data_IF_132391797873
#
_entry.id   IF_132391797873
#
_cell.length_a   1.000
_cell.length_b   1.000
_cell.length_c   1.000
_cell.angle_alpha   90.00
_cell.angle_beta   90.00
_cell.angle_gamma   90.00
#
_symmetry.space_group_name_H-M   'P 1'
#
loop_
_entity.id
_entity.type
_entity.pdbx_description
1 polymer ?
#
# COMPACT_ATOMS: atom_id res chain seq x y z
N UNK A 1 -21.08 -8.00 19.27
CA UNK A 1 -20.40 -8.06 17.59
C UNK A 1 -20.50 -6.64 17.08
N UNK A 2 -19.92 -5.57 16.85
CA UNK A 2 -19.40 -4.60 16.58
C UNK A 2 -19.29 -5.03 14.40
N UNK A 3 -20.62 -3.96 14.50
CA UNK A 3 -20.56 -4.17 12.66
C UNK A 3 -19.15 -2.68 12.64
N UNK A 4 -18.08 -3.50 11.88
CA UNK A 4 -17.42 -2.92 11.57
C UNK A 4 -17.45 -1.37 10.08
N UNK A 5 -18.69 -1.45 10.19
CA UNK A 5 -19.22 -0.41 9.09
C UNK A 5 -20.47 0.14 10.00
N UNK A 6 -19.71 1.70 11.10
CA UNK A 6 -20.39 2.74 11.25
C UNK A 6 -20.58 3.34 10.12
N UNK A 7 -21.31 3.67 9.77
CA UNK A 7 -21.27 4.78 8.51
C UNK A 7 -20.29 5.95 8.62
N UNK A 8 -19.03 5.72 8.31
CA UNK A 8 -18.43 6.34 8.12
C UNK A 8 -18.28 8.10 7.14
N UNK A 9 -19.39 8.28 6.50
CA UNK A 9 -19.68 9.42 5.97
C UNK A 9 -20.96 9.13 6.58
N UNK A 10 -21.45 10.13 7.94
CA UNK A 10 -22.05 10.66 8.46
C UNK A 10 -23.13 11.44 7.83
N UNK A 11 -24.59 10.68 8.00
CA UNK A 11 -25.79 11.69 7.35
C UNK A 11 -25.10 13.13 7.32
N UNK A 12 -24.73 13.63 8.22
CA UNK A 12 -24.18 15.31 8.70
C UNK A 12 -23.11 15.68 7.92
N UNK A 13 -22.20 14.87 7.25
CA UNK A 13 -21.21 15.23 6.09
C UNK A 13 -19.83 15.94 6.92
N UNK A 14 -19.56 15.23 7.97
CA UNK A 14 -18.58 15.86 8.59
C UNK A 14 -17.09 15.06 8.01
N UNK A 15 -16.90 15.54 7.32
CA UNK A 15 -15.48 15.03 6.42
C UNK A 15 -14.65 16.25 7.43
N UNK A 16 -13.58 15.15 8.05
CA UNK A 16 -12.02 15.76 8.88
C UNK A 16 -11.17 15.66 7.77
N UNK A 17 -10.66 15.53 6.47
CA UNK A 17 -9.97 15.78 5.78
C UNK A 17 -10.40 16.78 4.85
N UNK A 18 -9.17 17.51 4.48
CA UNK A 18 -9.27 18.92 3.66
C UNK A 18 -10.05 18.76 2.58
N UNK A 19 -10.77 19.61 1.71
CA UNK A 19 -11.69 19.25 0.70
C UNK A 19 -11.06 18.74 -0.51
N UNK A 20 -10.33 18.91 -1.07
CA UNK A 20 -9.44 17.78 -2.35
C UNK A 20 -9.62 16.71 -2.17
N UNK A 21 -9.32 15.87 -1.07
CA UNK A 21 -8.99 14.55 -0.76
C UNK A 21 -10.33 13.77 0.14
N UNK A 22 -10.36 12.37 -0.12
CA UNK A 22 -10.92 11.91 1.13
C UNK A 22 -10.23 10.28 0.41
N UNK A 23 -10.56 9.72 1.90
CA UNK A 23 -10.12 8.71 2.21
C UNK A 23 -11.47 7.92 1.89
N UNK A 24 -11.40 6.20 1.44
CA UNK A 24 -12.59 5.60 0.70
C UNK A 24 -11.59 4.20 1.11
N UNK A 25 -12.83 3.94 2.41
CA UNK A 25 -11.95 2.64 3.31
C UNK A 25 -12.76 1.35 2.14
N UNK A 26 -12.21 0.27 1.87
CA UNK A 26 -12.99 -0.67 1.27
C UNK A 26 -13.01 -2.22 1.82
N UNK A 27 -12.20 -2.00 2.94
CA UNK A 27 -12.19 -3.55 3.69
C UNK A 27 -11.31 -2.81 5.15
N UNK A 28 -12.22 -3.83 5.78
CA UNK A 28 -11.39 -4.09 7.27
C UNK A 28 -10.77 -5.70 7.35
N UNK A 29 -9.75 -5.62 8.84
CA UNK A 29 -8.59 -6.87 9.04
C UNK A 29 -7.98 -7.11 7.82
N UNK A 30 -7.45 -8.28 8.15
CA UNK A 30 -6.34 -8.86 7.52
C UNK A 30 -6.07 -10.45 7.89
N UNK A 31 -6.03 -10.84 6.84
CA UNK A 31 -5.60 -12.54 7.06
C UNK A 31 -4.52 -13.05 7.23
N UNK A 32 -3.36 -12.14 6.74
CA UNK A 32 -1.68 -12.28 7.15
C UNK A 32 -1.52 -12.30 8.61
N UNK A 33 -0.34 -13.03 8.25
CA UNK A 33 0.12 -13.69 9.74
C UNK A 33 1.85 -13.36 9.75
N UNK A 34 1.95 -12.08 9.41
CA UNK A 34 3.19 -11.30 9.61
C UNK A 34 3.87 -11.15 10.97
N UNK A 35 5.13 -11.68 11.29
CA UNK A 35 5.62 -12.12 12.89
C UNK A 35 5.74 -10.16 13.54
N UNK A 36 5.76 -9.27 12.63
CA UNK A 36 5.67 -8.43 13.53
C UNK A 36 4.68 -7.32 13.49
N UNK A 37 3.66 -8.14 13.27
CA UNK A 37 2.23 -7.27 13.27
C UNK A 37 0.94 -8.02 13.88
N UNK A 38 0.33 -7.03 14.65
CA UNK A 38 -0.61 -7.64 15.04
C UNK A 38 -1.89 -7.04 14.72
N UNK A 39 -2.33 -6.40 13.61
CA UNK A 39 -3.31 -6.03 12.89
C UNK A 39 -4.30 -6.87 13.21
N UNK A 40 -4.55 -8.65 12.68
CA UNK A 40 -5.32 -9.71 12.65
C UNK A 40 -5.94 -9.62 14.33
N UNK A 41 -5.20 -9.42 15.58
CA UNK A 41 -5.68 -9.43 16.88
C UNK A 41 -6.58 -8.14 17.01
N UNK A 42 -6.55 -7.02 16.52
CA UNK A 42 -6.93 -5.46 16.88
C UNK A 42 -7.87 -5.58 16.14
N UNK A 43 -7.63 -5.87 14.37
CA UNK A 43 -8.78 -5.87 13.42
C UNK A 43 -9.73 -6.90 13.15
N UNK A 44 -9.21 -8.03 13.84
CA UNK A 44 -10.11 -9.04 13.30
C UNK A 44 -9.42 -9.57 11.41
N UNK A 45 -10.24 -10.50 11.30
CA UNK A 45 -9.69 -11.69 9.15
C UNK A 45 -10.54 -10.02 8.58
N UNK A 46 -9.90 -10.27 7.48
CA UNK A 46 -10.95 -9.27 6.26
C UNK A 46 -11.76 -9.56 5.99
N UNK A 47 -12.45 -8.54 5.96
CA UNK A 47 -14.13 -8.21 5.68
C UNK A 47 -14.12 -7.05 4.60
N UNK A 48 -14.60 -7.50 3.78
CA UNK A 48 -14.93 -6.81 2.13
C UNK A 48 -16.04 -5.54 2.49
N UNK A 49 -16.18 -4.72 1.63
CA UNK A 49 -17.61 -3.75 2.12
C UNK A 49 -18.04 -4.58 0.44
N UNK A 50 -19.58 -4.43 0.60
CA UNK A 50 -20.09 -4.44 -0.93
C UNK A 50 -19.71 -3.59 -1.76
N UNK A 51 -19.76 -3.59 -3.12
CA UNK A 51 -19.58 -2.64 -4.36
C UNK A 51 -20.52 -1.62 -4.17
N UNK A 52 -22.06 -1.62 -4.12
CA UNK A 52 -22.69 -0.83 -4.08
C UNK A 52 -22.59 0.30 -3.30
N UNK A 53 -22.00 0.04 -1.87
CA UNK A 53 -21.71 1.16 -0.57
C UNK A 53 -20.42 1.80 -1.05
N UNK A 54 -19.14 1.02 -1.20
CA UNK A 54 -18.18 1.69 -1.61
C UNK A 54 -18.11 2.83 -2.79
N UNK A 55 -19.04 2.46 -4.03
CA UNK A 55 -19.54 3.25 -5.46
C UNK A 55 -20.46 4.25 -5.08
N UNK A 56 -21.78 4.20 -4.05
CA UNK A 56 -22.25 5.17 -3.53
C UNK A 56 -21.31 6.56 -2.63
N UNK A 57 -20.56 5.80 -1.66
CA UNK A 57 -19.70 6.92 -1.34
C UNK A 57 -18.67 7.52 -1.86
N UNK A 58 -18.30 6.93 -2.41
CA UNK A 58 -17.15 7.48 -3.84
C UNK A 58 -17.88 8.48 -4.36
N UNK A 59 -18.86 8.31 -4.99
CA UNK A 59 -20.43 9.43 -5.56
C UNK A 59 -20.47 10.43 -4.90
N UNK A 60 -20.76 10.00 -3.71
CA UNK A 60 -20.96 11.15 -2.68
C UNK A 60 -19.44 12.06 -2.06
N UNK A 61 -18.55 11.50 -2.11
CA UNK A 61 -17.55 12.12 -1.84
C UNK A 61 -17.07 13.11 -3.46
N UNK A 62 -17.24 12.61 -4.52
CA UNK A 62 -17.31 13.88 -5.82
C UNK A 62 -17.70 14.56 -5.46
N UNK A 63 -19.45 14.13 -5.29
CA UNK A 63 -20.53 15.29 -5.40
C UNK A 63 -19.79 16.15 -4.44
N UNK A 64 -19.37 15.96 -3.17
CA UNK A 64 -19.11 17.40 -2.44
C UNK A 64 -17.75 18.15 -2.64
N UNK A 65 -17.31 17.54 -3.53
CA UNK A 65 -15.83 18.76 -4.76
C UNK A 65 -14.72 18.03 -4.27
N UNK A 66 -14.92 16.20 -3.96
CA UNK A 66 -13.64 15.70 -3.34
C UNK A 66 -12.65 15.55 -4.99
N UNK A 67 -11.01 15.76 -5.05
CA UNK A 67 -10.72 15.63 -6.80
C UNK A 67 -9.67 14.14 -6.25
N UNK A 68 -9.68 13.70 -5.31
CA UNK A 68 -8.79 12.83 -4.97
C UNK A 68 -9.26 11.53 -4.09
N UNK A 69 -9.50 10.23 -4.01
CA UNK A 69 -10.18 9.38 -3.66
C UNK A 69 -8.67 8.54 -3.46
N UNK A 70 -8.12 8.42 -2.01
CA UNK A 70 -7.43 7.73 -1.22
C UNK A 70 -7.99 6.45 -0.79
N UNK A 71 -8.00 5.00 -2.02
CA UNK A 71 -8.34 3.63 -1.52
C UNK A 71 -7.66 3.07 -0.49
N UNK A 72 -7.90 2.65 0.91
CA UNK A 72 -7.36 2.32 1.72
C UNK A 72 -8.15 1.11 2.39
N UNK A 73 -7.25 0.19 2.92
CA UNK A 73 -7.37 -0.85 4.21
C UNK A 73 -6.43 -1.56 4.33
N UNK A 74 -6.06 -2.35 5.56
CA UNK A 74 -5.05 -3.10 5.59
C UNK A 74 -4.23 -3.82 4.66
N UNK A 75 -4.97 -4.89 3.58
CA UNK A 75 -4.57 -5.40 2.85
C UNK A 75 -5.66 -5.03 1.42
N UNK A 76 -5.17 -3.98 0.93
CA UNK A 76 -6.05 -3.31 -0.46
C UNK A 76 -6.33 -4.46 -1.56
N UNK A 77 -5.45 -4.90 -1.90
CA UNK A 77 -5.00 -6.03 -2.63
C UNK A 77 -6.10 -7.15 -2.83
N UNK A 78 -6.22 -7.21 -1.11
CA UNK A 78 -6.55 -8.99 -1.03
C UNK A 78 -8.68 -8.15 -1.28
N UNK A 79 -9.13 -7.11 -1.33
CA UNK A 79 -10.43 -6.86 -1.72
C UNK A 79 -11.49 -7.96 -2.60
N UNK A 80 -12.22 -8.59 -1.77
CA UNK A 80 -13.41 -9.88 -1.96
C UNK A 80 -12.38 -11.57 -1.95
N UNK A 81 -11.50 -11.46 -1.47
CA UNK A 81 -10.93 -12.58 -1.06
C UNK A 81 -11.74 -13.39 -0.25
N UNK A 82 -12.07 -12.66 1.08
CA UNK A 82 -13.44 -13.29 1.86
C UNK A 82 -14.54 -13.55 0.99
N UNK A 83 -15.18 -13.08 0.05
CA UNK A 83 -15.96 -13.07 -0.49
C UNK A 83 -15.83 -14.04 -1.63
N UNK A 84 -15.07 -14.66 -1.69
CA UNK A 84 -14.86 -15.41 -3.15
C UNK A 84 -14.53 -15.27 -3.99
N UNK A 85 -14.51 -14.00 -4.25
CA UNK A 85 -14.64 -13.03 -5.46
C UNK A 85 -15.83 -13.21 -6.39
N UNK A 86 -16.61 -13.21 -5.44
CA UNK A 86 -18.29 -13.31 -6.42
C UNK A 86 -18.67 -12.28 -6.63
N UNK A 87 -19.83 -12.71 -7.62
CA UNK A 87 -20.30 -11.21 -7.71
C UNK A 87 -21.17 -10.23 -6.81
N UNK A 88 -21.42 -8.96 -7.05
CA UNK A 88 -21.80 -7.71 -6.42
C UNK A 88 -22.62 -7.18 -7.46
N UNK A 89 -23.23 -6.38 -7.07
CA UNK A 89 -23.94 -4.81 -7.86
C UNK A 89 -24.00 -3.78 -7.51
N UNK A 90 -23.76 -2.97 -8.55
CA UNK A 90 -23.84 -1.41 -8.52
C UNK A 90 -25.13 -1.04 -8.14
N UNK A 91 -25.67 -0.03 -7.54
CA UNK A 91 -26.64 0.32 -7.08
C UNK A 91 -27.32 0.74 -8.63
N UNK A 92 -27.11 0.86 -9.65
CA UNK A 92 -27.87 1.02 -10.67
C UNK A 92 -28.06 -0.39 -11.45
N UNK A 93 -27.68 -2.00 -10.91
CA UNK A 93 -27.80 -3.02 -10.92
C UNK A 93 -26.91 -3.77 -12.17
N UNK A 94 -25.74 -3.40 -12.85
CA UNK A 94 -24.72 -4.04 -13.24
C UNK A 94 -23.81 -4.72 -12.00
N UNK A 95 -23.52 -5.73 -12.73
CA UNK A 95 -22.65 -7.04 -11.94
C UNK A 95 -21.09 -6.59 -12.12
N UNK A 96 -20.70 -6.68 -10.83
CA UNK A 96 -18.73 -6.50 -10.37
C UNK A 96 -19.08 -7.62 -9.87
N UNK A 97 -17.78 -7.88 -10.61
CA UNK A 97 -16.98 -9.13 -9.32
C UNK A 97 -16.27 -8.65 -8.45
N UNK A 98 -16.19 -8.78 -7.35
CA UNK A 98 -15.65 -8.66 -6.05
C UNK A 98 -14.06 -8.63 -5.91
N UNK A 99 -13.36 -7.71 -6.52
CA UNK A 99 -12.06 -7.81 -7.15
C UNK A 99 -11.16 -6.72 -7.29
N UNK A 100 -9.77 -6.44 -6.42
CA UNK A 100 -9.67 -5.09 -6.48
C UNK A 100 -9.48 -4.29 -8.09
N UNK A 101 -9.18 -5.28 -8.78
CA UNK A 101 -9.29 -4.87 -10.71
C UNK A 101 -10.65 -4.26 -10.91
N UNK A 102 -11.08 -4.87 -10.69
CA UNK A 102 -12.87 -5.03 -10.97
C UNK A 102 -13.50 -3.35 -10.10
N UNK A 103 -12.77 -3.19 -8.93
CA UNK A 103 -13.37 -2.48 -8.09
C UNK A 103 -12.40 -1.46 -8.80
N UNK A 104 -11.02 -0.95 -8.86
CA UNK A 104 -10.72 -0.02 -9.90
C UNK A 104 -11.20 0.47 -11.15
N UNK A 105 -11.88 -0.40 -12.14
CA UNK A 105 -12.37 -0.08 -12.99
C UNK A 105 -13.66 0.65 -13.04
N UNK A 106 -14.44 0.20 -11.62
CA UNK A 106 -15.39 1.60 -11.45
C UNK A 106 -15.02 2.23 -10.74
N UNK A 107 -14.54 2.83 -9.97
CA UNK A 107 -13.74 3.68 -9.49
C UNK A 107 -13.26 4.68 -10.07
N UNK A 108 -12.59 4.22 -11.18
CA UNK A 108 -11.89 4.98 -12.55
C UNK A 108 -12.56 5.73 -13.35
N UNK A 109 -14.04 5.14 -13.61
CA UNK A 109 -15.14 5.31 -13.97
C UNK A 109 -15.57 7.18 -14.03
N UNK A 110 -15.45 7.14 -12.07
CA UNK A 110 -15.62 8.78 -11.60
C UNK A 110 -15.15 10.03 -12.08
N UNK A 111 -14.24 9.84 -13.00
CA UNK A 111 -12.63 10.92 -13.40
C UNK A 111 -12.74 11.92 -12.32
N UNK A 112 -12.25 11.66 -11.42
CA UNK A 112 -11.24 12.05 -10.73
C UNK A 112 -10.01 10.82 -10.08
N UNK A 113 -8.90 11.95 -9.40
CA UNK A 113 -8.23 10.81 -8.76
C UNK A 113 -8.06 9.59 -7.95
N UNK A 114 -7.57 8.44 -8.47
CA UNK A 114 -8.27 7.38 -7.55
C UNK A 114 -6.59 6.76 -6.73
N UNK A 115 -6.39 6.89 -5.87
CA UNK A 115 -4.92 6.64 -5.58
C UNK A 115 -4.89 5.24 -4.89
N UNK A 116 -3.96 4.16 -4.79
CA UNK A 116 -4.17 3.17 -3.71
C UNK A 116 -3.12 2.63 -3.22
N UNK A 117 -3.43 2.34 -1.54
CA UNK A 117 -2.69 2.04 -0.50
C UNK A 117 -2.69 1.02 -0.26
N UNK A 118 -1.36 0.44 0.18
CA UNK A 118 -1.15 -0.69 1.61
C UNK A 118 -2.12 -1.87 0.37
N UNK A 119 -1.05 -2.16 -1.00
CA UNK A 119 -1.14 -3.17 -1.94
C UNK A 119 -0.23 -4.31 -1.18
N UNK A 120 -0.25 -5.21 -1.17
CA UNK A 120 0.49 -6.49 -0.78
C UNK A 120 0.78 -7.21 -2.31
N UNK A 121 1.83 -7.98 -2.37
CA UNK A 121 2.76 -7.58 -3.71
C UNK A 121 2.04 -9.34 -4.48
N UNK A 122 0.73 -9.40 -4.48
CA UNK A 122 0.39 -10.77 -4.97
C UNK A 122 0.68 -10.17 -6.62
N UNK A 123 0.33 -11.34 -7.06
CA UNK A 123 0.54 -11.75 -8.82
C UNK A 123 -0.61 -10.47 -9.52
N UNK A 124 -1.57 -10.78 -9.38
CA UNK A 124 -3.23 -10.19 -10.06
C UNK A 124 -2.88 -8.37 -10.07
N UNK A 125 -2.41 -7.80 -8.96
CA UNK A 125 -1.39 -6.41 -8.76
C UNK A 125 -0.75 -6.06 -10.22
N UNK A 126 -0.25 -6.99 -10.91
CA UNK A 126 0.50 -6.63 -11.96
C UNK A 126 -0.99 -6.20 -13.78
N UNK A 127 -2.15 -6.85 -13.20
CA UNK A 127 -3.15 -5.84 -13.82
C UNK A 127 -3.90 -4.82 -13.35
N UNK A 128 -3.89 -4.04 -12.05
CA UNK A 128 -3.80 -3.10 -11.46
C UNK A 128 -3.01 -2.08 -12.12
N UNK A 129 -1.56 -2.53 -12.19
CA UNK A 129 -0.82 -1.49 -13.55
C UNK A 129 -0.99 -1.27 -14.18
N UNK A 130 -1.07 -2.32 -15.28
CA UNK A 130 -1.98 -2.20 -16.41
C UNK A 130 -3.48 -0.86 -16.60
N UNK A 131 -4.40 -0.64 -15.26
CA UNK A 131 -5.49 -0.10 -15.30
C UNK A 131 -4.36 1.53 -15.39
N UNK A 132 -3.31 1.47 -14.19
CA UNK A 132 -2.77 2.80 -13.88
C UNK A 132 -2.02 3.42 -15.39
N UNK A 133 -1.04 2.43 -16.31
CA UNK A 133 -1.35 2.31 -17.49
C UNK A 133 -1.99 3.20 -18.69
N UNK A 134 -3.22 2.55 -18.38
CA UNK A 134 -4.53 2.93 -19.01
C UNK A 134 -4.99 4.46 -18.52
N UNK A 135 -4.37 5.34 -17.45
CA UNK A 135 -4.67 6.58 -17.05
C UNK A 135 -6.27 6.09 -15.97
N UNK A 136 -6.70 5.46 -16.02
CA UNK A 136 -8.04 4.78 -15.05
C UNK A 136 -8.12 4.98 -13.68
N UNK A 137 -6.65 4.69 -13.18
CA UNK A 137 -6.13 4.95 -11.56
C UNK A 137 -5.05 6.22 -11.70
N UNK A 138 -4.27 6.58 -10.57
CA UNK A 138 -3.28 7.13 -10.72
C UNK A 138 -2.40 5.97 -10.71
N UNK A 139 -0.77 6.29 -11.44
CA UNK A 139 0.43 5.61 -11.95
C UNK A 139 0.76 5.72 -10.22
N UNK A 140 0.97 5.20 -9.42
CA UNK A 140 0.75 5.45 -7.91
C UNK A 140 0.91 3.92 -7.38
N UNK A 141 1.49 3.12 -7.25
CA UNK A 141 1.49 1.57 -6.40
C UNK A 141 2.31 1.84 -5.13
N UNK A 142 1.69 1.90 -3.96
CA UNK A 142 1.86 1.48 -2.63
C UNK A 142 2.47 0.56 -2.43
N UNK A 143 3.40 -0.62 -1.91
CA UNK A 143 3.94 -1.72 -1.59
C UNK A 143 4.66 -1.93 -0.71
N UNK A 144 4.33 -2.39 0.79
CA UNK A 144 5.06 -2.36 1.83
C UNK A 144 5.63 -3.59 1.72
N UNK A 145 7.28 -3.61 1.14
CA UNK A 145 8.12 -4.73 1.22
C UNK A 145 8.74 -5.14 2.60
N UNK A 146 8.70 -4.67 2.89
CA UNK A 146 9.10 -4.52 4.53
C UNK A 146 10.64 -5.00 4.90
N UNK A 147 11.06 -5.90 3.84
CA UNK A 147 12.46 -6.16 3.51
C UNK A 147 13.03 -6.81 2.08
N UNK A 148 14.48 -7.10 2.02
CA UNK A 148 14.63 -7.48 0.75
C UNK A 148 15.46 -8.86 0.84
N UNK A 149 15.93 -9.02 2.34
CA UNK A 149 16.61 -10.59 2.02
C UNK A 149 15.64 -11.38 2.68
N UNK A 150 16.29 -12.76 1.98
CA UNK A 150 15.02 -13.83 1.82
C UNK A 150 14.95 -14.36 3.10
N UNK A 151 16.05 -14.64 3.99
CA UNK A 151 16.10 -15.10 5.65
C UNK A 151 15.17 -14.46 6.29
N UNK A 152 15.24 -13.23 6.10
CA UNK A 152 14.36 -12.39 6.98
C UNK A 152 13.17 -12.13 6.17
N UNK A 153 13.11 -12.12 5.52
CA UNK A 153 11.65 -12.18 4.86
C UNK A 153 10.60 -13.80 5.21
N UNK A 154 11.45 -14.11 5.12
CA UNK A 154 11.17 -15.77 5.91
C UNK A 154 10.32 -15.31 7.34
N UNK A 155 11.51 -15.13 8.34
CA UNK A 155 11.15 -14.80 9.16
C UNK A 155 10.34 -13.62 9.41
N UNK A 156 10.20 -12.63 8.93
CA UNK A 156 8.79 -11.85 9.05
C UNK A 156 7.37 -12.88 8.65
N UNK A 157 7.71 -13.74 8.08
CA UNK A 157 6.59 -14.70 7.30
C UNK A 157 5.89 -13.98 5.91
N UNK A 158 6.66 -13.16 5.17
CA UNK A 158 7.10 -12.31 3.91
C UNK A 158 7.02 -13.44 3.03
N UNK A 159 6.67 -13.24 1.68
CA UNK A 159 7.14 -13.68 0.62
C UNK A 159 8.32 -13.28 0.27
N UNK A 160 9.30 -14.12 0.09
CA UNK A 160 10.88 -13.75 0.22
C UNK A 160 11.65 -14.37 -0.93
N UNK A 161 10.95 -14.06 -2.27
CA UNK A 161 11.66 -13.97 -3.39
C UNK A 161 12.45 -12.46 -3.61
N UNK A 162 13.04 -11.93 -2.89
CA UNK A 162 13.46 -10.44 -3.56
C UNK A 162 14.05 -10.33 -4.98
N UNK A 163 14.58 -11.34 -5.61
CA UNK A 163 15.20 -11.60 -7.17
C UNK A 163 13.34 -10.93 -8.02
N UNK A 164 12.47 -11.91 -7.20
CA UNK A 164 11.17 -11.82 -8.30
C UNK A 164 10.74 -10.09 -7.82
N UNK A 165 10.92 -9.66 -6.61
CA UNK A 165 10.60 -8.48 -5.95
C UNK A 165 10.94 -7.53 -6.97
N UNK A 166 11.89 -7.43 -7.39
CA UNK A 166 13.22 -6.58 -8.53
C UNK A 166 12.69 -6.94 -9.82
N UNK A 167 12.62 -8.44 -10.22
CA UNK A 167 11.95 -8.22 -11.98
C UNK A 167 10.30 -7.82 -11.90
N UNK A 168 9.69 -8.20 -10.69
CA UNK A 168 7.99 -7.32 -10.77
C UNK A 168 8.22 -5.78 -10.74
N UNK A 169 9.39 -5.31 -10.36
CA UNK A 169 9.45 -3.60 -10.43
C UNK A 169 9.61 -3.33 -11.67
N UNK A 170 10.55 -4.18 -12.22
CA UNK A 170 10.94 -3.78 -13.78
C UNK A 170 9.62 -3.70 -14.90
N UNK A 171 9.47 -5.00 -14.02
CA UNK A 171 7.86 -5.69 -15.38
C UNK A 171 6.93 -3.95 -15.01
N UNK A 172 6.69 -4.24 -13.68
CA UNK A 172 5.77 -2.51 -13.82
C UNK A 172 5.79 -1.52 -14.28
N UNK A 173 7.47 -0.71 -14.15
CA UNK A 173 8.07 0.07 -15.03
C UNK A 173 7.80 -0.01 -16.44
N UNK A 174 7.85 -1.43 -17.10
CA UNK A 174 7.34 -1.81 -18.26
C UNK A 174 6.23 -1.23 -18.94
N UNK A 175 5.35 -1.92 -17.89
CA UNK A 175 4.10 -1.80 -18.35
C UNK A 175 3.60 -0.13 -18.23
N UNK A 176 4.15 0.28 -16.98
CA UNK A 176 3.69 2.01 -16.76
C UNK A 176 4.93 2.17 -16.63
N UNK A 177 5.03 3.66 -18.23
CA UNK A 177 6.70 4.13 -17.45
C UNK A 177 6.73 5.10 -16.30
N UNK A 178 5.60 5.81 -15.91
CA UNK A 178 5.43 7.10 -15.20
C UNK A 178 5.13 6.49 -13.96
N UNK A 179 5.25 5.21 -13.65
CA UNK A 179 5.17 4.59 -12.27
C UNK A 179 5.48 5.10 -10.92
N UNK A 180 4.95 5.42 -10.16
CA UNK A 180 5.18 5.73 -8.69
C UNK A 180 5.54 5.13 -7.87
N UNK A 181 6.48 4.21 -7.01
CA UNK A 181 6.50 3.41 -6.36
C UNK A 181 6.58 3.98 -5.18
N UNK A 182 5.75 3.47 -4.29
CA UNK A 182 5.68 3.98 -2.77
C UNK A 182 6.37 2.37 -1.60
N UNK A 183 7.27 2.38 -1.00
CA UNK A 183 7.29 1.61 -0.18
C UNK A 183 7.74 1.62 1.39
N UNK A 184 7.68 0.41 2.00
CA UNK A 184 8.13 0.39 3.21
C UNK A 184 8.41 -0.79 4.03
N UNK A 185 9.75 0.21 4.80
CA UNK A 185 10.83 -1.19 5.02
C UNK A 185 10.99 -1.19 6.76
N UNK A 186 11.62 -2.57 7.54
CA UNK A 186 11.66 -2.67 8.94
C UNK A 186 13.38 -2.89 8.60
N UNK A 187 14.12 -2.06 9.44
CA UNK A 187 15.64 -2.46 10.02
C UNK A 187 15.89 -2.53 10.83
N UNK A 188 16.82 -3.69 11.59
CA UNK A 188 17.04 -4.42 12.41
C UNK A 188 16.61 -4.96 13.39
N UNK A 189 15.81 -6.23 12.18
CA UNK A 189 14.82 -7.20 12.37
C UNK A 189 15.71 -8.16 13.27
N UNK A 190 14.65 -8.85 14.75
CA UNK A 190 15.20 -9.45 15.28
C UNK A 190 16.32 -10.45 14.41
N UNK A 191 17.41 -10.65 14.76
CA UNK A 191 18.53 -11.40 14.15
C UNK A 191 18.90 -11.15 12.64
N UNK A 192 18.28 -9.81 12.22
CA UNK A 192 19.29 -8.89 11.12
C UNK A 192 20.63 -9.03 11.46
N UNK A 193 21.59 -9.71 10.50
CA UNK A 193 22.63 -9.56 10.55
C UNK A 193 23.19 -7.81 9.68
N UNK A 194 24.81 -7.98 9.92
CA UNK A 194 24.84 -6.87 8.97
C UNK A 194 25.30 -6.81 7.58
N UNK A 195 25.35 -8.32 7.11
CA UNK A 195 25.38 -8.50 5.77
C UNK A 195 24.04 -8.65 5.32
N UNK A 196 22.86 -8.71 5.84
CA UNK A 196 21.62 -8.63 5.09
C UNK A 196 21.01 -7.31 5.38
N UNK A 197 21.70 -6.76 6.59
CA UNK A 197 21.16 -5.33 6.32
C UNK A 197 22.07 -4.75 5.15
N UNK A 198 23.21 -4.97 4.73
CA UNK A 198 24.04 -4.64 3.42
C UNK A 198 23.27 -5.06 2.19
N UNK A 199 22.91 -6.45 2.03
CA UNK A 199 21.83 -6.22 1.15
C UNK A 199 20.66 -5.63 1.04
N UNK A 200 19.90 -5.47 2.02
CA UNK A 200 18.78 -4.18 1.60
C UNK A 200 19.35 -3.53 1.07
N UNK A 201 20.56 -2.53 1.56
CA UNK A 201 20.68 -1.15 0.96
C UNK A 201 21.10 -1.42 -0.97
N UNK A 202 21.54 -2.45 -0.50
CA UNK A 202 21.69 -2.97 -2.40
C UNK A 202 20.79 -2.74 -2.57
N UNK A 203 19.64 -3.63 -2.55
CA UNK A 203 18.27 -3.59 -3.36
C UNK A 203 17.83 -2.45 -3.44
N UNK A 204 18.25 -1.35 -2.16
CA UNK A 204 17.11 0.21 -2.29
C UNK A 204 18.08 0.46 -3.89
N UNK A 205 19.49 0.58 -3.65
CA UNK A 205 20.04 1.14 -5.21
C UNK A 205 19.87 0.65 -6.41
N UNK A 206 19.17 -0.91 -6.26
CA UNK A 206 18.71 -1.38 -7.74
C UNK A 206 17.60 -1.10 -8.07
N UNK A 207 16.90 -1.19 -7.20
CA UNK A 207 15.43 -0.77 -7.12
C UNK A 207 14.54 0.15 -7.52
N UNK A 208 15.44 1.49 -7.04
CA UNK A 208 15.46 2.65 -7.47
C UNK A 208 13.93 3.38 -7.19
N UNK A 209 13.83 2.78 -5.65
CA UNK A 209 12.12 3.06 -5.35
C UNK A 209 12.03 4.82 -5.49
N UNK A 210 10.64 5.57 -5.56
CA UNK A 210 10.35 6.49 -5.76
C UNK A 210 10.18 7.26 -4.38
N UNK A 211 9.41 6.64 -3.06
CA UNK A 211 9.48 7.14 -2.16
C UNK A 211 9.43 5.92 -1.02
N UNK A 212 10.05 5.81 -0.28
CA UNK A 212 10.33 5.09 0.78
C UNK A 212 10.49 5.45 2.63
N UNK A 213 9.58 4.83 2.80
CA UNK A 213 9.93 5.03 4.56
C UNK A 213 10.46 3.35 5.10
N UNK A 214 11.64 3.85 6.18
CA UNK A 214 12.00 2.93 7.03
C UNK A 214 11.73 3.24 8.45
N UNK A 215 11.13 1.76 9.11
CA UNK A 215 10.86 2.51 10.43
C UNK A 215 12.27 1.32 11.24
N UNK A 216 12.83 1.72 12.11
CA UNK A 216 13.45 1.16 12.96
C UNK A 216 12.53 -0.38 13.97
N UNK A 217 12.88 -1.52 13.82
CA UNK A 217 12.14 -2.69 14.53
C UNK A 217 11.93 -2.43 15.91
N UNK A 218 10.45 -2.03 16.35
CA UNK A 218 9.94 -2.01 17.59
C UNK A 218 9.29 -3.23 18.09
N UNK A 219 9.28 -3.69 19.19
CA UNK A 219 8.49 -4.61 20.00
C UNK A 219 7.60 -4.46 19.56
N UNK A 220 6.19 -4.58 19.42
CA UNK A 220 4.95 -4.32 19.78
C UNK A 220 3.89 -5.77 20.73
N UNK A 221 3.47 -5.33 21.85
CA UNK A 221 2.90 -6.32 22.52
C UNK A 221 2.20 -7.00 21.94
N UNK A 222 2.38 -9.12 21.63
CA UNK A 222 1.56 -9.74 21.53
C UNK A 222 2.03 -10.11 20.03
N UNK A 223 3.21 -9.68 18.97
CA UNK A 223 3.71 -9.77 18.06
C UNK A 223 4.79 -10.70 17.79
N UNK A 224 4.37 -12.06 17.36
CA UNK A 224 5.92 -12.92 17.58
C UNK A 224 6.62 -12.94 17.29
N UNK A 225 7.32 -11.54 16.29
CA UNK A 225 8.72 -11.15 16.29
C UNK A 225 9.10 -11.45 17.29
N UNK A 226 8.14 -10.55 18.76
CA UNK A 226 9.39 -10.68 20.21
C UNK A 226 10.11 -11.65 20.33
N UNK A 227 9.66 -12.88 19.81
CA UNK A 227 9.97 -14.20 20.51
C UNK A 227 11.40 -14.91 19.72
N UNK A 228 11.44 -14.32 18.48
CA UNK A 228 12.60 -14.84 17.73
C UNK A 228 14.02 -14.21 18.46
N UNK A 229 15.08 -15.22 18.35
CA UNK A 229 16.54 -14.61 18.60
C UNK A 229 16.86 -13.50 18.09
N UNK A 230 18.25 -13.22 18.66
CA UNK A 230 18.95 -12.30 17.87
C UNK A 230 18.76 -10.54 17.83
N UNK A 231 17.43 -10.42 19.04
CA UNK A 231 16.60 -9.37 19.23
C UNK A 231 18.19 -8.00 19.52
N UNK A 232 17.92 -7.31 18.53
CA UNK A 232 19.40 -6.11 18.29
C UNK A 232 18.77 -4.71 19.01
N UNK A 233 20.23 -4.15 20.09
CA UNK A 233 19.63 -2.88 20.97
C UNK A 233 19.30 -2.16 20.31
N UNK A 234 18.63 -1.09 20.16
CA UNK A 234 17.95 -0.12 20.21
C UNK A 234 18.82 1.00 19.41
N UNK A 235 19.93 1.48 19.52
CA UNK A 235 20.86 1.78 19.01
C UNK A 235 21.46 1.40 17.45
N UNK A 236 21.25 0.33 17.85
CA UNK A 236 21.74 -0.59 16.15
C UNK A 236 20.60 -0.60 15.71
N UNK A 237 19.40 -0.75 15.75
CA UNK A 237 18.17 -0.44 14.43
C UNK A 237 18.24 1.01 14.21
N UNK A 238 18.22 1.95 15.28
CA UNK A 238 17.93 3.30 14.96
C UNK A 238 19.20 3.79 13.79
N UNK A 239 20.84 3.35 13.97
CA UNK A 239 21.70 3.27 13.13
C UNK A 239 21.30 2.87 12.18
N UNK A 240 20.62 1.30 11.53
CA UNK A 240 20.45 0.86 10.64
C UNK A 240 19.41 1.66 9.53
N UNK A 241 18.41 2.12 10.43
CA UNK A 241 17.20 3.19 10.12
C UNK A 241 17.99 4.18 8.82
N UNK A 242 18.74 5.33 10.12
CA UNK A 242 19.45 6.26 9.85
C UNK A 242 19.79 5.93 8.17
N UNK A 243 20.88 5.14 8.68
CA UNK A 243 21.70 4.53 7.10
C UNK A 243 21.01 4.16 6.08
N UNK A 244 19.73 3.35 6.01
CA UNK A 244 18.65 3.32 5.04
C UNK A 244 18.21 4.22 4.28
N UNK A 245 17.70 5.13 5.26
CA UNK A 245 16.94 6.54 4.81
C UNK A 245 18.06 7.37 4.48
N UNK A 246 19.84 8.02 4.51
CA UNK A 246 20.12 8.50 3.94
C UNK A 246 20.39 7.68 2.32
N UNK A 247 20.86 6.29 2.17
CA UNK A 247 20.52 5.49 0.80
C UNK A 247 19.58 6.26 -0.17
N UNK A 248 18.31 6.00 0.56
CA UNK A 248 16.74 6.68 -0.17
C UNK A 248 16.93 7.93 -0.37
N UNK A 249 16.83 9.02 0.10
CA UNK A 249 17.19 10.21 0.46
C UNK A 249 18.22 10.50 -1.21
N UNK A 250 19.23 10.00 -1.51
CA UNK A 250 19.78 10.24 -2.20
C UNK A 250 19.21 9.68 -3.82
N UNK A 251 18.80 8.65 -3.59
CA UNK A 251 17.99 8.01 -4.86
C UNK A 251 16.43 9.00 -5.35
N UNK A 252 15.96 9.43 -3.80
CA UNK A 252 14.66 10.07 -3.88
C UNK A 252 15.01 11.78 -4.77
N UNK A 253 15.94 11.82 -4.60
CA UNK A 253 16.59 13.01 -5.16
C UNK A 253 17.08 12.96 -6.59
N UNK A 254 17.96 12.30 -6.88
CA UNK A 254 18.06 11.96 -8.41
C UNK A 254 16.92 11.44 -8.96
N UNK A 255 15.84 10.89 -8.63
CA UNK A 255 14.27 10.85 -9.35
C UNK A 255 13.82 11.92 -9.46
N UNK A 256 13.83 12.41 -8.62
CA UNK A 256 13.15 14.28 -8.47
C UNK A 256 13.69 14.64 -9.49
N UNK A 257 15.03 14.79 -9.61
CA UNK A 257 15.59 15.63 -10.49
C UNK A 257 15.67 15.54 -12.11
N UNK A 258 15.15 14.23 -12.49
CA UNK A 258 14.68 13.74 -13.75
C UNK A 258 13.20 14.54 -13.88
N UNK A 259 12.73 15.03 -13.48
CA UNK A 259 10.99 15.29 -13.35
C UNK A 259 11.37 16.88 -13.86
N UNK A 260 12.58 17.75 -13.48
CA UNK A 260 13.23 18.47 -13.51
C UNK A 260 12.19 19.30 -15.44
N UNK A 261 11.87 20.24 -15.58
CA UNK A 261 11.40 20.57 -17.11
C UNK A 261 10.54 20.08 -17.50
N UNK A 262 10.22 18.70 -16.77
CA UNK A 262 8.48 18.26 -17.39
C UNK A 262 7.43 19.48 -16.52
N UNK A 263 6.32 18.73 -17.57
CA UNK A 263 4.96 19.11 -17.37
C UNK A 263 4.75 18.12 -16.25
N UNK A 264 3.81 18.28 -14.79
CA UNK A 264 3.04 18.04 -13.96
C UNK A 264 2.11 18.22 -13.82
N UNK A 265 0.90 17.50 -13.98
CA UNK A 265 -0.68 17.69 -13.24
C UNK A 265 -0.42 17.61 -11.70
N UNK A 266 -1.14 18.71 -11.02
CA UNK A 266 -1.01 18.35 -9.48
C UNK A 266 -2.49 18.94 -8.75
N UNK A 267 -2.16 18.65 -7.70
CA UNK A 267 -3.68 19.19 -6.99
C UNK A 267 -2.89 20.28 -5.66
N UNK A 268 -3.45 21.53 -5.84
CA UNK A 268 -2.66 22.07 -4.51
C UNK A 268 -3.92 22.16 -3.76
N UNK A 269 -2.97 21.61 -2.49
CA UNK A 269 -3.44 21.19 -1.17
C UNK A 269 -3.58 22.41 -0.25
N UNK A 270 -2.48 23.54 -0.34
CA UNK A 270 -2.68 24.75 -0.02
C UNK A 270 -2.24 26.02 -0.61
N UNK A 271 -2.93 27.01 -0.88
CA UNK A 271 -3.14 27.74 -1.87
C UNK A 271 -2.03 29.05 -1.61
#
# INVERSE_FOLDING_TARGET
PHSPWLDLVSKAGLKLTPSHYAYLKISEGCNHHCTFCIIPQLRGKLESRPVAEIMREARLLKESGVKELMVISQDTSAYGMDKRYGIDFTEDGRAVQMRILDLCKELGELGIWVRLHYMYPYAHVDRVVELMAEGKILPYLDVPFQHAHPRVLKAMKRPAAAEETLKRIQTWRKICPDLTIRSTFIAGFPGETEDEFQYLLDFLKEAQLDRVGCFAYSPIEGAAANELPGALPDEVREERRDRFMQVQSEISAARLAKKIGTIQTVIIDEP
#
